data_IF_892999252668
#
_entry.id   IF_892999252668
#
_cell.length_a   1.000
_cell.length_b   1.000
_cell.length_c   1.000
_cell.angle_alpha   90.00
_cell.angle_beta   90.00
_cell.angle_gamma   90.00
#
_symmetry.space_group_name_H-M   'P 1'
#
loop_
_entity.id
_entity.type
_entity.pdbx_description
1 polymer ?
#
# COMPACT_ATOMS: atom_id res chain seq x y z
N UNK A 1 -15.02 -12.35 28.48
CA UNK A 1 -15.05 -11.28 26.83
C UNK A 1 -13.64 -10.00 27.07
N UNK A 2 -13.57 -10.06 28.33
CA UNK A 2 -12.12 -9.23 28.46
C UNK A 2 -10.61 -9.66 27.73
N UNK A 3 -10.67 -10.95 27.99
CA UNK A 3 -9.31 -11.63 27.61
C UNK A 3 -9.23 -11.42 25.65
N UNK A 4 -10.34 -11.66 25.30
CA UNK A 4 -10.62 -11.56 24.11
C UNK A 4 -10.43 -10.16 23.35
N UNK A 5 -11.16 -9.47 24.02
CA UNK A 5 -11.08 -7.77 23.33
C UNK A 5 -9.73 -7.31 23.69
N UNK A 6 -8.95 -7.75 24.68
CA UNK A 6 -7.22 -7.62 25.11
C UNK A 6 -6.37 -7.96 24.17
N UNK A 7 -6.89 -9.44 23.43
CA UNK A 7 -6.11 -9.82 22.26
C UNK A 7 -6.17 -9.28 21.21
N UNK A 8 -7.46 -8.95 20.87
CA UNK A 8 -8.10 -8.13 19.55
C UNK A 8 -6.87 -6.86 19.81
N UNK A 9 -7.20 -6.15 21.25
CA UNK A 9 -6.58 -4.84 21.31
C UNK A 9 -4.85 -4.74 20.78
N UNK A 10 -4.29 -5.84 21.20
CA UNK A 10 -2.79 -6.40 21.41
C UNK A 10 -2.63 -6.34 19.62
N UNK A 11 -3.48 -7.13 18.91
CA UNK A 11 -2.99 -7.20 17.67
C UNK A 11 -3.33 -5.91 16.29
N UNK A 12 -4.20 -5.03 16.95
CA UNK A 12 -4.35 -3.94 16.52
C UNK A 12 -3.29 -2.89 16.58
N UNK A 13 -2.46 -3.04 18.03
CA UNK A 13 -1.44 -2.09 18.64
C UNK A 13 -0.12 -2.98 17.43
N UNK A 14 0.02 -4.57 17.08
CA UNK A 14 1.01 -4.46 16.54
C UNK A 14 0.90 -4.19 15.08
N UNK A 15 -0.73 -4.08 14.43
CA UNK A 15 -1.03 -3.97 13.08
C UNK A 15 -0.66 -2.31 13.09
N UNK A 16 -1.11 -1.53 13.64
CA UNK A 16 -0.79 0.14 13.85
C UNK A 16 1.07 0.33 14.05
N UNK A 17 1.94 -0.54 14.46
CA UNK A 17 3.49 -0.78 14.72
C UNK A 17 4.07 -1.77 13.61
N UNK A 18 3.31 -2.22 12.55
CA UNK A 18 3.86 -3.30 11.89
C UNK A 18 5.61 -3.15 11.37
N UNK A 19 5.89 -2.14 11.06
CA UNK A 19 7.75 -1.47 10.86
C UNK A 19 8.47 -1.76 12.39
N UNK A 20 10.08 -2.76 11.59
CA UNK A 20 10.66 -2.72 13.21
C UNK A 20 11.47 -1.45 13.36
N UNK A 21 11.37 -1.06 14.99
CA UNK A 21 12.16 0.25 15.25
C UNK A 21 13.10 0.85 14.29
N UNK A 22 13.79 0.04 14.02
CA UNK A 22 15.07 0.57 12.82
C UNK A 22 14.62 0.56 11.33
N UNK A 23 13.64 -0.08 11.04
CA UNK A 23 13.39 0.27 9.82
C UNK A 23 12.37 1.53 9.97
N UNK A 24 11.81 2.13 10.88
CA UNK A 24 11.19 3.34 11.23
C UNK A 24 12.08 4.53 11.20
N UNK A 25 12.85 4.60 12.13
CA UNK A 25 13.86 5.07 11.99
C UNK A 25 14.84 5.59 10.66
N UNK A 26 15.16 4.20 10.42
CA UNK A 26 15.76 4.44 8.67
C UNK A 26 14.78 5.28 7.49
N UNK A 27 13.75 5.90 8.18
CA UNK A 27 12.55 6.16 7.03
C UNK A 27 12.35 7.67 6.90
N UNK A 28 12.64 7.61 8.85
CA UNK A 28 12.68 9.27 9.27
C UNK A 28 13.83 9.83 9.09
N UNK A 29 15.27 9.35 9.20
CA UNK A 29 16.41 9.79 8.94
C UNK A 29 16.57 10.04 7.28
N UNK A 30 16.08 9.71 6.44
CA UNK A 30 15.61 9.73 4.60
C UNK A 30 14.70 11.15 4.79
N UNK A 31 14.67 12.12 5.64
CA UNK A 31 13.21 12.75 6.00
C UNK A 31 11.82 12.16 5.10
N UNK A 32 11.73 10.96 5.12
CA UNK A 32 10.26 10.24 4.51
C UNK A 32 9.60 9.97 5.42
N UNK A 33 8.32 10.52 5.29
CA UNK A 33 7.02 9.67 6.08
C UNK A 33 6.59 8.28 6.16
N UNK A 34 6.35 7.97 7.33
CA UNK A 34 5.41 6.52 7.48
C UNK A 34 4.42 6.35 6.75
N UNK A 35 4.05 4.97 6.63
CA UNK A 35 2.69 4.88 5.56
C UNK A 35 1.61 5.79 6.04
N UNK A 36 1.53 5.57 7.42
CA UNK A 36 -0.10 6.44 8.04
C UNK A 36 0.37 7.90 8.50
N UNK A 37 1.54 8.35 8.64
CA UNK A 37 1.44 9.73 8.93
C UNK A 37 1.35 10.14 7.00
N UNK A 38 1.69 9.97 5.73
CA UNK A 38 1.22 10.19 4.56
C UNK A 38 -0.09 10.44 4.55
N UNK A 39 -0.95 9.33 5.23
CA UNK A 39 -2.41 9.38 5.04
C UNK A 39 -3.02 10.14 6.40
N UNK A 40 -2.67 10.66 7.60
CA UNK A 40 -3.26 11.62 8.14
C UNK A 40 -3.06 13.27 7.68
N UNK A 41 -1.99 13.17 6.79
CA UNK A 41 -1.57 14.60 6.33
C UNK A 41 -2.61 14.65 5.06
N UNK A 42 -2.91 13.68 4.16
CA UNK A 42 -3.67 13.68 2.59
C UNK A 42 -5.26 13.97 3.28
N UNK A 43 -5.72 13.25 4.22
CA UNK A 43 -7.47 13.10 4.02
C UNK A 43 -7.85 13.90 5.72
N UNK A 44 -9.12 14.18 5.29
CA UNK A 44 -9.76 14.82 6.45
C UNK A 44 -9.49 14.40 7.76
N UNK A 45 -9.26 15.12 8.61
CA UNK A 45 -9.62 14.73 9.90
C UNK A 45 -10.33 13.65 10.58
N UNK A 46 -9.61 11.95 11.55
CA UNK A 46 -10.63 11.74 11.70
C UNK A 46 -11.32 11.08 10.36
N UNK A 47 -11.52 10.76 9.01
CA UNK A 47 -12.07 10.33 7.98
C UNK A 47 -11.91 9.09 7.62
N UNK A 48 -10.35 8.79 8.17
CA UNK A 48 -9.98 7.12 7.73
C UNK A 48 -10.44 6.38 8.36
N UNK A 49 -11.39 5.42 7.14
CA UNK A 49 -11.53 4.18 7.27
C UNK A 49 -10.69 2.80 7.19
N UNK A 50 -9.98 1.88 7.88
CA UNK A 50 -8.93 1.18 7.30
C UNK A 50 -9.36 0.12 6.65
N UNK A 51 -9.42 -0.84 5.79
CA UNK A 51 -9.36 -2.05 5.54
C UNK A 51 -8.39 -3.13 5.67
N UNK A 52 -9.00 -4.40 6.32
CA UNK A 52 -7.89 -5.85 6.28
C UNK A 52 -6.77 -5.49 6.80
N UNK A 53 -6.77 -4.49 7.96
CA UNK A 53 -5.44 -3.99 8.84
C UNK A 53 -4.81 -5.29 9.61
N UNK A 54 -5.94 -6.54 9.69
CA UNK A 54 -5.34 -7.76 10.46
C UNK A 54 -4.86 -8.90 9.43
N UNK A 55 -4.73 -8.44 7.97
CA UNK A 55 -3.91 -9.44 6.94
C UNK A 55 -2.79 -9.29 7.29
N UNK A 56 -2.11 -10.63 6.43
CA UNK A 56 -0.97 -10.89 6.52
C UNK A 56 -1.13 -11.59 5.32
N UNK A 57 0.65 -12.18 4.83
CA UNK A 57 0.97 -13.19 3.70
C UNK A 57 0.58 -14.60 4.16
N UNK A 58 0.60 -15.37 3.39
CA UNK A 58 0.58 -16.77 3.08
C UNK A 58 1.81 -17.43 3.28
N UNK A 59 2.81 -17.26 2.40
CA UNK A 59 3.64 -17.78 2.13
C UNK A 59 4.24 -18.34 3.28
N UNK A 60 5.40 -19.69 2.67
CA UNK A 60 5.78 -20.16 3.40
C UNK A 60 7.44 -19.98 3.16
N UNK A 61 7.88 -19.19 2.46
CA UNK A 61 9.06 -19.37 1.42
C UNK A 61 10.28 -19.03 2.72
N UNK A 62 11.10 -19.45 2.12
CA UNK A 62 12.42 -19.00 3.10
C UNK A 62 12.82 -17.36 3.30
N UNK A 63 12.88 -16.69 3.83
CA UNK A 63 12.85 -15.11 4.18
C UNK A 63 11.99 -14.32 4.53
N UNK A 64 10.49 -15.74 4.52
CA UNK A 64 9.07 -15.04 5.08
C UNK A 64 8.61 -15.69 6.34
N UNK A 65 9.39 -15.94 7.36
CA UNK A 65 8.84 -16.67 8.36
C UNK A 65 8.26 -15.96 9.75
N UNK A 66 8.77 -14.02 9.08
CA UNK A 66 8.17 -13.39 10.16
C UNK A 66 6.81 -12.95 9.16
N UNK A 67 5.42 -12.94 9.50
CA UNK A 67 4.32 -12.77 9.31
C UNK A 67 3.51 -11.10 9.94
N UNK A 68 4.19 -10.09 9.92
CA UNK A 68 3.83 -8.84 10.05
C UNK A 68 2.17 -8.90 9.38
N UNK A 69 1.78 -7.67 10.62
CA UNK A 69 0.38 -7.58 9.96
C UNK A 69 0.11 -6.49 9.25
N UNK A 70 -0.95 -5.86 8.17
CA UNK A 70 -0.83 -5.44 7.06
C UNK A 70 -0.16 -5.41 5.45
N UNK A 71 0.75 -6.62 6.07
CA UNK A 71 1.52 -7.24 4.63
C UNK A 71 2.05 -6.22 3.96
N UNK A 72 2.62 -5.09 4.48
CA UNK A 72 3.37 -4.12 3.68
C UNK A 72 2.28 -2.59 2.79
N UNK A 73 1.08 -2.76 3.13
CA UNK A 73 0.13 -1.94 2.92
C UNK A 73 -1.15 -1.29 3.60
N UNK A 74 -1.34 -0.33 3.71
CA UNK A 74 -2.35 0.60 4.43
C UNK A 74 -3.33 0.25 2.81
N UNK A 75 -4.91 0.02 3.32
CA UNK A 75 -5.99 0.73 2.33
C UNK A 75 -6.87 0.92 2.94
N UNK A 76 -7.37 1.33 2.39
CA UNK A 76 -8.85 2.08 3.34
C UNK A 76 -9.29 3.30 2.26
N UNK A 77 -10.74 3.76 2.74
CA UNK A 77 -11.28 5.22 2.41
C UNK A 77 -10.91 6.02 3.35
N UNK A 78 -11.63 7.36 3.02
CA UNK A 78 -11.75 8.51 3.75
C UNK A 78 -12.28 9.71 2.57
N UNK A 79 -11.91 11.03 3.75
CA UNK A 79 -12.60 11.96 2.63
C UNK A 79 -11.25 12.84 2.51
N UNK A 80 -11.42 13.93 1.43
CA UNK A 80 -10.60 15.22 1.31
C UNK A 80 -11.09 16.21 0.78
N UNK A 81 -11.60 16.93 1.64
CA UNK A 81 -12.29 18.55 1.66
C UNK A 81 -13.54 17.75 1.15
N UNK A 82 -14.11 17.09 2.53
CA UNK A 82 -15.11 16.37 2.78
C UNK A 82 -15.72 15.17 1.02
N UNK A 83 -14.94 15.16 -0.05
CA UNK A 83 -15.22 14.22 -0.77
C UNK A 83 -14.70 12.86 -0.84
N UNK A 84 -15.26 11.90 -0.87
CA UNK A 84 -14.63 10.53 -0.76
C UNK A 84 -14.01 10.29 -1.39
N UNK A 85 -13.06 9.31 -1.39
CA UNK A 85 -11.64 9.01 -1.96
C UNK A 85 -11.25 7.66 -1.24
N UNK A 86 -10.67 6.48 -2.24
CA UNK A 86 -10.37 5.31 -2.16
C UNK A 86 -8.73 5.62 -2.50
N UNK A 87 -7.80 4.76 -1.04
CA UNK A 87 -6.32 5.48 -1.10
C UNK A 87 -5.82 3.86 -0.32
N UNK A 88 -4.63 3.57 -1.40
CA UNK A 88 -3.54 2.71 -0.13
C UNK A 88 -2.48 3.46 -0.33
N UNK A 89 -1.53 3.35 0.98
CA UNK A 89 0.03 3.82 0.93
C UNK A 89 0.90 2.47 1.31
N UNK A 90 1.66 2.25 0.53
CA UNK A 90 2.74 1.52 0.61
C UNK A 90 3.99 1.49 1.83
N UNK A 91 3.97 0.92 3.11
CA UNK A 91 4.72 1.09 3.80
C UNK A 91 5.73 0.08 3.94
N UNK A 92 7.15 1.14 3.12
CA UNK A 92 8.75 0.57 3.39
C UNK A 92 9.30 0.15 4.12
N UNK A 93 8.93 0.34 5.31
CA UNK A 93 9.23 -0.29 6.70
C UNK A 93 8.73 -1.97 6.81
N UNK A 94 7.79 -2.54 6.07
CA UNK A 94 7.41 -4.06 5.88
C UNK A 94 8.16 -4.45 4.75
N UNK A 95 8.92 -5.02 4.65
CA UNK A 95 9.48 -5.80 3.03
C UNK A 95 9.87 -5.07 2.39
N UNK A 96 10.08 -3.31 2.89
CA UNK A 96 10.19 -2.84 1.31
C UNK A 96 9.48 -2.38 0.87
N UNK A 97 8.49 -2.75 1.49
CA UNK A 97 6.88 -2.31 0.74
C UNK A 97 6.79 -3.06 -0.71
N UNK A 98 7.11 -4.30 -0.87
CA UNK A 98 7.54 -5.55 -1.75
C UNK A 98 6.00 -5.84 -2.19
N UNK A 99 5.87 -6.25 -2.80
CA UNK A 99 4.41 -6.46 -3.03
C UNK A 99 4.41 -8.26 -3.59
N UNK A 100 3.29 -8.57 -2.25
CA UNK A 100 2.96 -10.01 -2.39
C UNK A 100 1.57 -10.26 -2.47
N UNK A 101 1.19 -11.33 -2.81
CA UNK A 101 -0.12 -12.02 -2.89
C UNK A 101 -1.34 -11.44 -1.85
N UNK A 102 -0.93 -10.71 -0.83
CA UNK A 102 -1.99 -10.34 0.01
C UNK A 102 -1.50 -9.19 -0.37
N UNK A 103 -0.85 -8.42 -0.09
CA UNK A 103 -0.54 -6.93 -0.19
C UNK A 103 -1.27 -6.69 -1.70
N UNK A 104 -1.52 -7.49 -2.99
CA UNK A 104 -2.30 -6.91 -3.55
C UNK A 104 -3.60 -7.28 -3.99
N UNK A 105 -4.29 -8.50 -3.31
CA UNK A 105 -5.56 -8.69 -2.66
C UNK A 105 -6.02 -7.45 -1.96
N UNK A 106 -5.54 -7.08 -1.43
CA UNK A 106 -6.31 -5.20 -0.29
C UNK A 106 -5.84 -4.48 -1.11
N UNK A 107 -5.12 -4.39 -2.47
CA UNK A 107 -5.56 -3.42 -3.65
C UNK A 107 -6.45 -3.68 -4.39
N UNK A 108 -6.73 -5.14 -4.78
CA UNK A 108 -7.53 -5.15 -5.81
C UNK A 108 -9.46 -5.26 -5.09
N UNK A 109 -9.10 -5.41 -3.80
CA UNK A 109 -10.45 -4.78 -2.98
C UNK A 109 -10.83 -3.94 -2.75
N UNK A 110 -9.90 -2.65 -2.78
CA UNK A 110 -9.86 -1.24 -2.40
C UNK A 110 -10.34 -0.58 -4.09
N UNK A 111 -9.54 -1.64 -5.32
CA UNK A 111 -10.22 -0.62 -6.61
C UNK A 111 -11.29 -1.43 -6.73
N UNK A 112 -11.59 -2.49 -6.68
CA UNK A 112 -13.30 -3.33 -7.22
C UNK A 112 -14.31 -1.98 -6.21
N UNK A 113 -14.14 -1.45 -4.89
CA UNK A 113 -15.29 -0.86 -4.11
C UNK A 113 -14.60 0.47 -4.58
N UNK A 114 -13.23 1.05 -4.96
CA UNK A 114 -13.31 2.23 -5.77
C UNK A 114 -14.56 2.62 -6.69
N UNK A 115 -14.09 1.42 -7.94
CA UNK A 115 -14.69 1.14 -9.44
C UNK A 115 -16.99 1.41 -8.83
N UNK A 116 -16.63 0.42 -7.86
CA UNK A 116 -18.30 0.36 -7.35
C UNK A 116 -18.73 1.36 -6.58
N UNK A 117 -18.28 2.25 -6.03
CA UNK A 117 -18.69 3.41 -5.58
C UNK A 117 -18.67 4.38 -6.55
N UNK A 118 -18.00 4.74 -7.83
CA UNK A 118 -17.59 5.62 -8.29
C UNK A 118 -16.59 6.71 -7.97
N UNK A 119 -15.59 6.74 -6.73
CA UNK A 119 -15.11 7.52 -5.86
C UNK A 119 -13.52 7.52 -6.79
N UNK A 120 -12.52 8.44 -6.33
CA UNK A 120 -11.69 8.61 -6.92
C UNK A 120 -10.29 7.16 -6.28
N UNK A 121 -9.43 6.91 -7.10
CA UNK A 121 -8.57 6.21 -6.52
C UNK A 121 -7.19 7.14 -6.27
N UNK A 122 -6.51 6.83 -5.11
CA UNK A 122 -5.05 7.51 -4.73
C UNK A 122 -4.38 6.39 -4.33
N UNK A 123 -2.94 6.16 -4.72
CA UNK A 123 -2.16 5.61 -4.63
C UNK A 123 -0.95 5.75 -3.68
N UNK A 124 -0.39 5.82 -2.72
CA UNK A 124 1.25 6.47 -2.30
C UNK A 124 1.97 5.49 -2.33
N UNK A 125 2.93 5.43 -3.46
CA UNK A 125 3.75 4.64 -3.71
C UNK A 125 5.06 4.90 -3.12
N UNK A 126 5.91 3.41 -2.42
CA UNK A 126 6.94 3.38 -1.92
C UNK A 126 7.35 2.36 -1.95
N UNK A 127 8.04 1.53 -2.45
CA UNK A 127 8.09 0.25 -2.66
C UNK A 127 8.97 -0.25 -3.56
N UNK A 128 9.65 -1.49 -3.35
CA UNK A 128 10.85 -2.56 -4.20
C UNK A 128 10.42 -3.40 -5.21
N UNK A 129 9.38 -3.26 -5.52
CA UNK A 129 8.79 -4.08 -6.71
C UNK A 129 8.14 -5.08 -6.33
N UNK A 130 8.43 -6.30 -7.04
CA UNK A 130 7.81 -7.93 -6.70
C UNK A 130 8.26 -8.29 -5.23
N UNK A 131 7.91 -9.19 -4.38
CA UNK A 131 8.64 -9.51 -3.53
C UNK A 131 8.57 -10.89 -4.07
N UNK A 132 10.12 -10.75 -4.23
CA UNK A 132 10.53 -12.12 -5.12
C UNK A 132 10.91 -13.38 -4.24
N UNK A 133 10.77 -13.50 -3.31
CA UNK A 133 10.71 -14.67 -2.52
C UNK A 133 9.01 -15.13 -2.76
N UNK A 134 8.00 -14.98 -3.16
CA UNK A 134 6.80 -15.40 -3.48
C UNK A 134 6.74 -15.97 -4.63
N UNK A 135 8.10 -15.64 -5.17
CA UNK A 135 7.85 -16.17 -7.12
C UNK A 135 6.94 -14.97 -7.90
N UNK A 136 6.63 -16.47 -8.91
CA UNK A 136 5.53 -16.11 -9.77
C UNK A 136 4.15 -15.48 -9.26
N UNK A 137 3.99 -15.86 -8.18
CA UNK A 137 2.28 -15.49 -7.42
C UNK A 137 2.41 -14.06 -7.39
N UNK A 138 3.55 -13.36 -7.07
CA UNK A 138 3.86 -12.42 -6.87
C UNK A 138 3.80 -11.39 -7.74
N UNK A 139 4.05 -11.75 -9.36
CA UNK A 139 3.86 -11.12 -10.52
C UNK A 139 2.34 -11.07 -11.04
N UNK A 140 1.90 -12.74 -10.91
CA UNK A 140 0.43 -12.86 -11.20
C UNK A 140 -0.46 -11.71 -10.06
N UNK A 141 -0.01 -11.02 -8.89
CA UNK A 141 -0.68 -10.32 -8.54
C UNK A 141 -0.53 -8.55 -8.73
N UNK A 142 0.63 -8.45 -9.19
CA UNK A 142 0.81 -7.28 -10.37
C UNK A 142 -0.32 -6.98 -11.49
N UNK A 143 -0.56 -8.19 -12.35
CA UNK A 143 -1.36 -8.53 -13.39
C UNK A 143 -2.38 -8.17 -12.80
N UNK A 144 -3.45 -8.60 -11.56
CA UNK A 144 -4.51 -8.29 -11.02
C UNK A 144 -4.88 -6.50 -11.06
N UNK A 145 -3.56 -6.12 -10.55
CA UNK A 145 -3.97 -4.71 -10.76
C UNK A 145 -3.48 -3.98 -11.92
N UNK A 146 -3.23 -4.51 -12.64
CA UNK A 146 -2.99 -3.73 -14.78
C UNK A 146 -4.34 -3.85 -15.27
N UNK A 147 -4.53 -5.06 -14.77
CA UNK A 147 -6.39 -4.85 -15.17
C UNK A 147 -7.47 -4.26 -14.56
N UNK A 148 -7.23 -3.86 -13.32
CA UNK A 148 -7.91 -3.14 -12.39
C UNK A 148 -7.65 -1.68 -12.92
N UNK A 149 -6.18 -1.46 -13.08
CA UNK A 149 -6.28 0.11 -13.38
C UNK A 149 -6.89 0.16 -14.90
N UNK A 150 -6.48 -0.75 -16.16
CA UNK A 150 -7.37 -0.70 -17.50
C UNK A 150 -8.88 -0.61 -17.23
N UNK A 151 -9.61 -1.05 -16.18
CA UNK A 151 -10.70 -1.42 -15.97
C UNK A 151 -11.33 -0.02 -15.32
N UNK A 152 -10.81 0.57 -14.50
CA UNK A 152 -10.75 1.88 -14.14
C UNK A 152 -10.64 3.61 -14.65
N UNK A 153 -9.74 3.25 -16.34
CA UNK A 153 -9.47 3.94 -17.23
C UNK A 153 -10.79 4.65 -17.92
N UNK A 154 -10.77 6.09 -17.62
CA UNK A 154 -12.03 6.76 -18.03
C UNK A 154 -13.21 6.64 -17.02
N UNK A 155 -13.21 5.79 -16.00
CA UNK A 155 -14.82 5.43 -15.18
C UNK A 155 -14.41 6.29 -14.09
N UNK A 156 -13.31 5.83 -13.49
CA UNK A 156 -12.86 6.91 -12.31
C UNK A 156 -11.44 7.41 -12.02
N UNK A 157 -11.45 8.66 -11.62
CA UNK A 157 -9.85 9.23 -11.38
C UNK A 157 -8.69 8.02 -11.05
N UNK A 158 -7.73 8.11 -11.21
CA UNK A 158 -6.79 7.15 -10.62
C UNK A 158 -5.39 8.14 -10.35
N UNK A 159 -4.93 8.26 -9.43
CA UNK A 159 -3.77 9.33 -9.20
C UNK A 159 -3.12 8.73 -8.14
N UNK A 160 -1.46 8.55 -8.90
CA UNK A 160 -0.40 7.82 -8.21
C UNK A 160 0.43 8.80 -7.70
N UNK A 161 1.52 8.99 -6.30
CA UNK A 161 2.02 9.83 -5.74
C UNK A 161 3.19 9.03 -5.33
N UNK A 162 4.30 9.36 -6.33
CA UNK A 162 5.62 8.80 -6.27
C UNK A 162 5.78 8.89 -4.94
N UNK A 163 6.82 8.71 -3.75
CA UNK A 163 7.40 8.92 -2.75
C UNK A 163 8.75 8.65 -2.36
N UNK A 164 9.19 7.27 -3.01
CA UNK A 164 10.06 6.46 -3.47
C UNK A 164 10.78 5.79 -3.94
N UNK A 165 11.38 4.53 -3.95
CA UNK A 165 11.56 4.09 -5.57
C UNK A 165 10.12 3.23 -5.94
N UNK A 166 10.07 2.86 -7.06
CA UNK A 166 8.95 2.53 -7.79
C UNK A 166 9.49 1.37 -9.06
N UNK A 167 9.18 0.79 -8.51
CA UNK A 167 10.76 -0.38 -9.43
C UNK A 167 10.03 -1.44 -10.00
N UNK A 168 10.27 -2.20 -11.52
CA UNK A 168 9.67 -3.41 -11.81
C UNK A 168 8.10 -2.95 -12.44
N UNK A 169 7.44 -4.01 -11.85
CA UNK A 169 6.13 -3.73 -11.44
C UNK A 169 5.25 -3.04 -10.99
N UNK A 170 5.84 -2.42 -9.89
CA UNK A 170 5.48 -0.98 -9.27
C UNK A 170 5.23 -0.32 -9.89
N UNK A 171 6.28 0.27 -11.15
CA UNK A 171 6.08 1.19 -11.56
C UNK A 171 4.97 1.41 -13.05
N UNK A 172 4.73 0.25 -13.51
CA UNK A 172 3.55 0.00 -14.39
C UNK A 172 2.69 0.83 -14.07
N UNK A 173 1.82 -0.12 -12.94
CA UNK A 173 0.72 0.31 -12.42
C UNK A 173 0.62 2.03 -12.36
N UNK A 174 1.17 2.83 -11.39
CA UNK A 174 1.67 4.30 -11.97
C UNK A 174 1.50 4.76 -12.93
N UNK A 175 1.91 3.94 -14.09
CA UNK A 175 2.14 4.51 -15.48
C UNK A 175 0.63 4.82 -16.70
N UNK A 176 0.10 3.45 -15.40
CA UNK A 176 -1.12 3.79 -16.84
C UNK A 176 -2.46 4.21 -15.89
N UNK A 177 -2.16 4.92 -14.50
CA UNK A 177 -2.87 6.16 -13.80
C UNK A 177 -2.91 7.61 -14.34
N UNK A 178 -4.04 8.58 -14.27
CA UNK A 178 -4.04 9.68 -15.23
C UNK A 178 -3.36 10.64 -14.62
N UNK A 179 -2.73 10.52 -13.27
CA UNK A 179 -2.38 11.56 -12.55
C UNK A 179 -0.61 10.82 -11.89
N UNK A 180 0.20 11.43 -11.90
CA UNK A 180 1.26 11.10 -11.61
C UNK A 180 1.84 11.99 -11.13
N UNK A 181 2.38 12.15 -9.56
CA UNK A 181 3.01 13.48 -8.75
C UNK A 181 4.69 12.51 -8.13
N UNK A 182 4.98 13.22 -8.22
CA UNK A 182 6.63 12.86 -7.48
C UNK A 182 7.33 13.50 -6.84
N UNK A 183 7.69 13.38 -5.39
CA UNK A 183 8.33 13.85 -4.86
C UNK A 183 9.94 13.78 -5.53
N UNK A 184 10.45 15.40 -5.23
CA UNK A 184 12.09 15.70 -5.76
C UNK A 184 12.77 14.96 -4.92
N UNK A 185 13.80 14.20 -5.16
CA UNK A 185 15.34 13.79 -4.73
C UNK A 185 14.66 12.43 -3.98
N UNK A 186 13.67 12.04 -3.50
CA UNK A 186 13.21 10.79 -3.00
C UNK A 186 12.33 9.73 -3.65
N UNK A 187 11.76 10.18 -4.90
CA UNK A 187 10.96 9.59 -5.76
C UNK A 187 11.99 8.80 -6.57
N UNK A 188 11.88 7.45 -7.29
CA UNK A 188 12.37 7.11 -8.65
C UNK A 188 11.59 5.93 -8.97
N UNK A 189 11.25 6.19 -10.57
CA UNK A 189 10.75 5.40 -11.46
C UNK A 189 11.53 4.77 -12.40
N UNK A 190 11.69 3.49 -12.61
CA UNK A 190 11.90 2.71 -13.23
C UNK A 190 11.88 1.27 -13.82
N UNK A 191 11.69 0.53 -15.12
CA UNK A 191 11.56 0.24 -15.53
C UNK A 191 12.26 -1.37 -14.99
N UNK A 192 13.10 -1.10 -14.91
CA UNK A 192 14.23 -2.42 -14.63
C UNK A 192 15.41 -2.09 -13.45
N UNK A 193 15.92 -2.48 -12.15
CA UNK A 193 16.59 -1.94 -11.46
C UNK A 193 17.54 -0.64 -12.10
N UNK A 194 18.59 0.33 -11.28
CA UNK A 194 19.55 1.11 -11.09
C UNK A 194 20.32 0.30 -11.55
#
# INVERSE_FOLDING_TARGET
MDAKLQDLQARKDQAYNAGSPRSVERQHEKGKLLARERLAILLDPDSFHELDLLARHRAHSAGLEEHPYTDGVITGWGTIDGRKVFVFSQDFTVFGGALGEVFAEKIHKLMDLALKVGAPLIGLNDGAGARIQEGVVSLASYGGIFHRNVQASGVIPQISVILGPCAGGAVYSPAMTDFIFMVRETSHMFITGP
#
